data_IF_355426590592
#
_entry.id   IF_355426590592
#
_cell.length_a   1.000
_cell.length_b   1.000
_cell.length_c   1.000
_cell.angle_alpha   90.00
_cell.angle_beta   90.00
_cell.angle_gamma   90.00
#
_symmetry.space_group_name_H-M   'P 1'
#
loop_
_entity.id
_entity.type
_entity.pdbx_description
1 polymer ?
#
# COMPACT_ATOMS: atom_id res chain seq x y z
N UNK A 1 -1.62 -22.91 -7.87
CA UNK A 1 -3.00 -22.55 -7.30
C UNK A 1 -3.26 -20.88 -7.10
N UNK A 2 -2.34 -20.21 -6.03
CA UNK A 2 -3.12 -18.53 -5.80
C UNK A 2 -3.41 -17.86 -6.76
N UNK A 3 -2.26 -17.77 -8.10
CA UNK A 3 -2.78 -17.42 -9.20
C UNK A 3 -3.53 -17.48 -9.80
N UNK A 4 -4.31 -18.75 -10.10
CA UNK A 4 -5.15 -19.41 -10.93
C UNK A 4 -6.30 -18.41 -10.06
N UNK A 5 -6.55 -18.64 -8.42
CA UNK A 5 -7.48 -18.54 -7.73
C UNK A 5 -7.81 -16.58 -8.04
N UNK A 6 -7.27 -16.29 -8.22
CA UNK A 6 -6.98 -14.47 -8.33
C UNK A 6 -6.55 -14.03 -9.56
N UNK A 7 -7.41 -14.86 -10.74
CA UNK A 7 -7.15 -14.75 -12.07
C UNK A 7 -5.75 -14.13 -12.71
N UNK A 8 -4.59 -14.00 -11.91
CA UNK A 8 -3.20 -13.53 -12.45
C UNK A 8 -3.27 -14.16 -14.19
N UNK A 9 -2.35 -13.64 -15.26
CA UNK A 9 -1.85 -14.39 -16.01
C UNK A 9 -0.70 -15.41 -15.62
N UNK A 10 -0.89 -16.86 -16.52
CA UNK A 10 0.03 -17.70 -16.49
C UNK A 10 1.85 -16.71 -16.21
N UNK A 11 1.86 -15.96 -17.21
CA UNK A 11 2.94 -15.27 -17.11
C UNK A 11 3.17 -14.12 -16.08
N UNK A 12 2.38 -13.87 -15.34
CA UNK A 12 2.35 -12.93 -14.11
C UNK A 12 3.59 -13.21 -13.30
N UNK A 13 4.20 -12.04 -12.23
CA UNK A 13 4.61 -12.36 -11.30
C UNK A 13 3.94 -12.74 -10.21
N UNK A 14 4.74 -14.01 -9.60
CA UNK A 14 3.72 -14.54 -8.89
C UNK A 14 4.52 -13.61 -6.92
N UNK A 15 5.31 -12.84 -7.43
CA UNK A 15 5.96 -11.92 -6.10
C UNK A 15 5.22 -10.96 -6.04
N UNK A 16 4.09 -10.48 -6.65
CA UNK A 16 3.03 -9.32 -6.49
C UNK A 16 2.25 -9.74 -5.21
N UNK A 17 2.08 -11.43 -5.13
CA UNK A 17 0.99 -11.91 -3.85
C UNK A 17 1.48 -11.73 -2.55
N UNK A 18 3.15 -11.81 -2.79
CA UNK A 18 3.56 -10.97 -1.24
C UNK A 18 4.62 -10.13 -0.90
N UNK A 19 5.04 -9.38 -2.35
CA UNK A 19 5.33 -8.01 -2.02
C UNK A 19 4.11 -7.44 -1.12
N UNK A 20 5.06 -6.54 -0.30
CA UNK A 20 4.80 -5.07 0.07
C UNK A 20 3.84 -4.35 -0.11
N UNK A 21 2.62 -3.67 0.30
CA UNK A 21 1.79 -2.68 -0.04
C UNK A 21 2.29 -1.41 -0.94
N UNK A 22 3.37 -1.17 0.05
CA UNK A 22 4.12 -0.32 -0.67
C UNK A 22 5.05 -0.77 -1.74
N UNK A 23 4.96 -1.86 -2.26
CA UNK A 23 5.19 -2.20 -3.73
C UNK A 23 5.01 -2.88 -4.69
N UNK A 24 3.89 -2.57 -4.68
CA UNK A 24 2.06 -2.79 -5.19
C UNK A 24 1.89 -4.19 -4.89
N UNK A 25 2.09 -4.38 -4.10
CA UNK A 25 1.66 -6.09 -3.63
C UNK A 25 0.29 -6.54 -2.66
N UNK A 26 0.26 -7.23 -2.30
CA UNK A 26 -0.66 -7.94 -1.75
C UNK A 26 -0.79 -8.16 0.22
N UNK A 27 0.72 -8.00 0.24
CA UNK A 27 1.51 -8.22 1.31
C UNK A 27 1.05 -9.54 2.31
N UNK A 28 0.79 -10.18 1.15
CA UNK A 28 0.33 -11.62 1.78
C UNK A 28 1.39 -12.52 2.57
N UNK A 29 1.64 -12.92 3.30
CA UNK A 29 2.51 -13.56 4.15
C UNK A 29 2.85 -14.92 3.39
N UNK A 30 4.46 -14.76 2.98
CA UNK A 30 4.79 -16.12 2.45
C UNK A 30 5.13 -17.17 3.19
N UNK A 31 4.51 -18.24 3.53
CA UNK A 31 4.92 -19.78 4.56
C UNK A 31 6.41 -19.40 4.90
N UNK A 32 7.27 -19.79 3.87
CA UNK A 32 8.60 -19.47 3.87
C UNK A 32 9.17 -18.51 4.74
N UNK A 33 8.71 -17.21 4.76
CA UNK A 33 9.37 -15.79 5.81
C UNK A 33 8.46 -15.91 7.04
N UNK A 34 7.50 -16.56 7.24
CA UNK A 34 6.78 -16.99 8.36
C UNK A 34 7.94 -17.73 9.37
N UNK A 35 8.09 -18.99 8.37
CA UNK A 35 9.20 -20.01 8.93
C UNK A 35 10.50 -19.10 10.01
N UNK A 36 10.72 -18.34 8.84
CA UNK A 36 12.35 -17.48 9.08
C UNK A 36 11.76 -16.54 9.69
N UNK A 37 10.90 -15.64 10.08
CA UNK A 37 10.34 -15.14 11.50
C UNK A 37 10.30 -15.97 12.71
N UNK A 38 9.50 -16.98 12.66
CA UNK A 38 9.69 -18.05 14.03
C UNK A 38 10.81 -18.49 14.77
N UNK A 39 11.46 -19.01 13.42
CA UNK A 39 13.07 -19.27 13.89
C UNK A 39 13.50 -18.32 14.36
N UNK A 40 13.74 -17.31 13.94
CA UNK A 40 14.61 -15.84 14.50
C UNK A 40 14.05 -15.46 16.01
N UNK A 41 12.77 -15.17 16.22
CA UNK A 41 12.08 -15.20 17.44
C UNK A 41 12.32 -15.96 18.31
N UNK A 42 12.32 -17.04 18.00
CA UNK A 42 12.44 -18.37 18.91
C UNK A 42 13.71 -18.32 19.45
N UNK A 43 14.59 -18.66 18.63
CA UNK A 43 16.51 -17.78 19.11
C UNK A 43 16.69 -16.96 19.81
N UNK A 44 16.19 -16.21 19.36
CA UNK A 44 16.35 -14.59 20.18
C UNK A 44 15.91 -15.07 21.74
N UNK A 45 14.63 -15.15 21.98
CA UNK A 45 13.98 -15.61 23.28
C UNK A 45 14.97 -16.96 23.70
N UNK A 46 15.20 -17.64 22.96
CA UNK A 46 16.27 -18.78 23.81
C UNK A 46 17.81 -18.36 24.15
N UNK A 47 18.23 -17.32 23.24
CA UNK A 47 19.45 -17.07 23.57
C UNK A 47 19.54 -15.86 24.91
N UNK A 48 18.55 -15.32 25.49
CA UNK A 48 18.07 -14.70 26.66
C UNK A 48 17.70 -15.53 28.09
N UNK A 49 17.36 -16.90 27.33
CA UNK A 49 17.12 -17.16 28.51
C UNK A 49 18.48 -17.89 29.72
N UNK A 50 18.00 -17.56 31.26
CA UNK A 50 18.66 -17.54 31.88
C UNK A 50 19.33 -19.43 32.36
N UNK A 51 18.72 -20.01 31.35
CA UNK A 51 19.48 -21.79 31.78
C UNK A 51 20.19 -21.82 30.39
N UNK A 52 21.66 -22.65 31.03
CA UNK A 52 22.72 -22.61 29.81
C UNK A 52 22.45 -24.03 29.11
N UNK A 53 21.49 -24.51 29.47
CA UNK A 53 21.58 -25.80 28.72
C UNK A 53 20.66 -25.02 27.63
N UNK A 54 19.66 -23.83 27.37
CA UNK A 54 19.24 -23.73 26.68
C UNK A 54 19.68 -22.72 25.38
N UNK A 55 20.91 -21.58 26.18
CA UNK A 55 21.69 -21.12 25.78
C UNK A 55 22.62 -21.93 24.40
N UNK A 56 22.98 -23.59 25.40
CA UNK A 56 24.51 -23.76 24.12
C UNK A 56 23.65 -24.77 23.10
N UNK A 57 22.28 -24.73 22.53
CA UNK A 57 21.85 -25.35 21.63
C UNK A 57 22.25 -24.43 20.53
N UNK A 58 22.39 -25.62 19.25
CA UNK A 58 22.76 -24.96 17.83
C UNK A 58 22.77 -24.05 17.46
N UNK A 59 23.03 -23.10 16.99
CA UNK A 59 22.86 -21.64 16.30
C UNK A 59 22.50 -22.58 14.52
N UNK A 60 21.32 -22.00 14.08
CA UNK A 60 21.32 -21.93 12.42
C UNK A 60 22.05 -21.16 11.97
N UNK A 61 22.30 -21.12 10.59
CA UNK A 61 23.31 -20.50 9.39
C UNK A 61 23.10 -18.99 9.32
N UNK A 62 21.75 -18.86 8.88
CA UNK A 62 21.58 -17.26 8.96
C UNK A 62 21.65 -16.17 10.14
N UNK A 63 22.17 -16.92 11.84
CA UNK A 63 21.87 -15.96 12.49
C UNK A 63 22.91 -15.59 13.15
N UNK A 64 24.19 -15.92 12.87
CA UNK A 64 25.22 -15.06 12.92
C UNK A 64 25.17 -13.78 12.41
N UNK A 65 24.91 -13.82 11.33
CA UNK A 65 24.80 -12.21 10.36
C UNK A 65 23.48 -11.72 11.01
N UNK A 66 22.37 -12.08 11.05
CA UNK A 66 21.71 -11.12 11.81
C UNK A 66 21.57 -11.00 12.99
N UNK A 67 22.54 -11.13 13.81
CA UNK A 67 22.97 -11.33 15.26
C UNK A 67 24.02 -9.91 15.12
N UNK A 68 25.00 -9.85 14.20
CA UNK A 68 25.72 -8.76 13.90
C UNK A 68 24.82 -7.60 13.40
N UNK A 69 24.20 -7.76 12.52
CA UNK A 69 23.22 -6.74 12.12
C UNK A 69 22.14 -5.61 12.97
N UNK A 70 21.95 -6.31 13.92
CA UNK A 70 21.36 -6.19 15.24
C UNK A 70 22.26 -4.96 16.55
N UNK A 71 23.32 -5.86 16.32
CA UNK A 71 24.35 -4.71 16.91
C UNK A 71 24.70 -3.82 16.54
N UNK A 72 24.75 -3.61 15.42
CA UNK A 72 25.46 -2.69 14.40
C UNK A 72 23.96 -1.53 15.09
N UNK A 73 22.99 -2.28 14.08
CA UNK A 73 21.56 -0.95 14.17
C UNK A 73 21.53 -0.73 15.91
N UNK A 74 21.93 -1.69 17.04
CA UNK A 74 21.68 -0.77 18.56
C UNK A 74 22.72 0.81 18.48
N UNK A 75 24.18 0.27 17.80
CA UNK A 75 24.98 1.01 18.12
C UNK A 75 24.88 2.40 17.76
N UNK A 76 24.29 2.37 16.28
CA UNK A 76 24.19 3.28 15.31
C UNK A 76 22.63 3.63 14.90
N UNK A 77 22.22 3.23 15.34
CA UNK A 77 20.51 3.54 14.32
C UNK A 77 19.35 3.26 15.46
N UNK A 78 19.57 3.33 16.78
CA UNK A 78 18.40 3.62 17.70
C UNK A 78 17.92 5.19 18.02
N UNK A 79 19.30 5.97 17.25
CA UNK A 79 18.91 7.33 17.60
C UNK A 79 17.83 7.84 16.98
N UNK A 80 18.32 7.30 15.81
CA UNK A 80 17.84 7.53 14.30
C UNK A 80 16.11 7.56 14.29
N UNK A 81 15.67 8.51 13.91
CA UNK A 81 13.91 8.78 13.58
C UNK A 81 13.74 8.48 12.32
N UNK A 82 12.93 7.89 11.98
CA UNK A 82 12.00 7.58 10.51
C UNK A 82 10.84 8.62 10.26
N UNK A 83 10.41 8.77 11.62
CA UNK A 83 9.15 9.34 11.56
C UNK A 83 8.54 10.64 12.48
N UNK A 84 7.49 11.57 12.37
CA UNK A 84 7.63 12.87 12.57
C UNK A 84 7.32 12.65 14.08
N UNK A 85 8.08 11.74 15.04
CA UNK A 85 7.96 12.32 16.40
C UNK A 85 8.50 12.83 17.13
N UNK A 86 9.54 13.37 16.28
CA UNK A 86 10.59 14.29 16.92
C UNK A 86 11.66 13.80 18.12
N UNK A 87 12.87 14.54 17.41
CA UNK A 87 14.24 14.06 18.50
C UNK A 87 13.46 13.73 20.03
N UNK A 88 14.33 12.68 20.12
CA UNK A 88 14.38 12.33 21.80
C UNK A 88 12.88 11.30 22.32
N UNK A 89 11.62 11.12 21.23
CA UNK A 89 11.25 10.24 21.18
C UNK A 89 11.51 8.73 21.06
N UNK A 90 11.50 8.11 22.67
CA UNK A 90 11.81 6.62 22.70
C UNK A 90 11.25 6.04 22.36
N UNK A 91 10.57 5.34 21.35
CA UNK A 91 9.70 4.14 21.97
C UNK A 91 10.47 2.81 21.87
N UNK A 92 10.12 2.38 22.68
CA UNK A 92 11.11 1.09 23.15
C UNK A 92 10.83 -0.46 22.54
N UNK A 93 11.40 -0.34 21.48
CA UNK A 93 11.07 -0.93 19.98
C UNK A 93 11.50 -2.96 20.88
N UNK A 94 10.99 -3.92 20.88
CA UNK A 94 11.58 -5.16 20.75
C UNK A 94 12.77 -5.74 20.11
N UNK A 95 14.04 -6.30 20.20
CA UNK A 95 14.99 -6.56 19.23
C UNK A 95 14.04 -7.72 18.47
N UNK A 96 13.19 -8.53 19.04
CA UNK A 96 12.46 -9.49 18.07
C UNK A 96 11.90 -8.75 16.84
N UNK A 97 11.39 -7.54 17.05
CA UNK A 97 10.63 -6.31 15.74
C UNK A 97 11.23 -6.01 15.19
N UNK A 98 13.20 -5.38 15.43
CA UNK A 98 13.73 -5.10 14.77
C UNK A 98 14.22 -6.44 13.67
N UNK A 99 14.74 -7.28 14.26
CA UNK A 99 14.94 -8.85 13.90
C UNK A 99 14.19 -9.21 12.46
N UNK A 100 13.11 -9.08 12.34
CA UNK A 100 11.98 -9.13 11.68
C UNK A 100 11.91 -8.44 10.54
N UNK A 101 11.93 -7.14 10.92
CA UNK A 101 12.29 -6.24 9.87
C UNK A 101 13.13 -6.01 8.88
N UNK A 102 14.45 -6.54 9.28
CA UNK A 102 15.19 -7.17 8.73
C UNK A 102 15.52 -8.41 8.03
N UNK A 103 14.46 -9.37 8.06
CA UNK A 103 14.14 -10.20 7.12
C UNK A 103 12.90 -9.88 6.18
N UNK A 104 12.26 -9.22 6.49
CA UNK A 104 11.03 -8.14 5.65
C UNK A 104 12.20 -7.54 4.54
N UNK A 105 12.92 -6.89 4.83
CA UNK A 105 13.82 -5.75 4.15
C UNK A 105 14.43 -7.12 3.32
N UNK A 106 15.13 -8.26 3.40
CA UNK A 106 15.85 -9.01 2.44
C UNK A 106 15.09 -9.56 1.58
N UNK A 107 13.42 -9.73 2.28
CA UNK A 107 12.62 -10.70 1.15
C UNK A 107 12.24 -9.68 0.34
N UNK A 108 12.00 -8.49 0.80
CA UNK A 108 11.42 -7.38 -0.21
C UNK A 108 12.68 -7.01 -1.41
N UNK A 109 13.85 -6.80 -1.07
CA UNK A 109 14.57 -6.62 -1.71
C UNK A 109 15.26 -7.63 -2.70
N UNK A 110 15.17 -8.48 -2.20
CA UNK A 110 14.62 -9.90 -3.65
C UNK A 110 13.79 -9.83 -4.57
N UNK A 111 12.42 -9.44 -4.24
CA UNK A 111 11.39 -9.06 -5.24
C UNK A 111 11.66 -8.22 -6.08
N UNK A 112 12.48 -6.85 -5.55
CA UNK A 112 13.03 -6.17 -6.14
C UNK A 112 14.00 -6.02 -7.81
N UNK A 113 14.88 -7.03 -6.75
CA UNK A 113 16.19 -7.50 -7.46
C UNK A 113 15.52 -8.24 -8.77
N UNK A 114 14.76 -9.41 -8.48
CA UNK A 114 13.84 -10.02 -9.56
C UNK A 114 13.17 -9.42 -10.33
N UNK A 115 12.75 -8.46 -9.98
CA UNK A 115 11.85 -7.64 -10.93
C UNK A 115 12.72 -7.09 -11.84
N UNK A 116 13.79 -6.31 -11.13
CA UNK A 116 14.33 -6.13 -12.25
C UNK A 116 14.98 -6.83 -13.45
N UNK A 117 15.64 -7.61 -13.19
CA UNK A 117 15.48 -8.81 -14.31
C UNK A 117 14.50 -8.94 -15.47
N UNK A 118 13.31 -8.58 -14.99
CA UNK A 118 11.92 -8.91 -15.96
C UNK A 118 11.98 -8.10 -17.02
N UNK A 119 11.45 -8.00 -17.99
CA UNK A 119 11.46 -6.72 -19.27
C UNK A 119 10.67 -6.04 -19.23
N UNK A 120 9.09 -6.59 -18.43
CA UNK A 120 8.06 -6.12 -18.50
C UNK A 120 7.11 -5.84 -17.14
N UNK A 121 7.49 -6.50 -16.04
CA UNK A 121 6.96 -6.90 -14.90
C UNK A 121 7.85 -6.21 -13.86
N UNK A 122 8.54 -4.63 -14.18
CA UNK A 122 9.69 -4.23 -13.45
C UNK A 122 8.80 -2.89 -13.36
N UNK A 123 7.60 -2.15 -14.10
CA UNK A 123 7.44 -0.79 -14.25
C UNK A 123 6.96 -0.48 -12.88
N UNK A 124 6.23 -1.08 -11.93
CA UNK A 124 5.64 -0.67 -10.79
C UNK A 124 7.07 -0.16 -9.64
N UNK A 125 8.60 -0.32 -10.26
CA UNK A 125 9.41 0.07 -9.50
C UNK A 125 9.93 1.19 -9.45
N UNK A 126 9.29 1.71 -10.82
CA UNK A 126 9.32 3.32 -10.89
C UNK A 126 8.55 4.12 -11.14
N UNK A 127 6.95 3.19 -10.96
CA UNK A 127 5.62 3.65 -10.86
C UNK A 127 5.55 4.21 -9.03
N UNK A 128 6.04 3.62 -8.23
CA UNK A 128 6.33 3.83 -6.52
C UNK A 128 6.87 5.12 -6.72
N UNK A 129 7.44 5.61 -6.92
CA UNK A 129 8.30 7.14 -6.47
C UNK A 129 7.44 8.20 -7.09
N UNK A 130 6.04 7.68 -7.72
CA UNK A 130 4.92 8.87 -8.04
C UNK A 130 3.46 8.62 -7.79
N UNK A 131 3.32 7.29 -7.45
CA UNK A 131 2.04 6.71 -7.27
C UNK A 131 2.00 6.16 -5.84
N UNK A 132 0.79 6.98 -4.89
CA UNK A 132 1.03 6.22 -3.80
C UNK A 132 0.43 4.85 -3.95
N UNK A 133 0.71 3.36 -3.17
CA UNK A 133 0.18 2.40 -3.67
C UNK A 133 -1.17 1.62 -2.93
N UNK A 134 -2.16 1.26 -3.40
CA UNK A 134 -3.49 0.88 -2.79
C UNK A 134 -3.40 0.59 -1.55
N UNK A 135 -4.02 0.84 -0.77
CA UNK A 135 -3.69 0.21 0.40
C UNK A 135 -4.97 -1.25 1.09
N UNK A 136 -4.63 -2.38 -0.04
CA UNK A 136 -4.98 -3.89 -0.22
C UNK A 136 -4.97 -4.33 1.48
N UNK A 137 -6.48 -3.75 2.05
CA UNK A 137 -6.90 -4.58 3.18
C UNK A 137 -7.94 -5.78 3.10
N UNK A 138 -7.55 -6.75 4.06
CA UNK A 138 -8.55 -7.69 3.91
C UNK A 138 -10.15 -6.96 3.95
N UNK A 139 -10.18 -6.44 4.48
CA UNK A 139 -12.04 -5.74 4.35
C UNK A 139 -12.20 -5.30 2.54
N UNK A 140 -10.94 -4.72 2.02
CA UNK A 140 -11.32 -4.13 0.49
C UNK A 140 -11.17 -5.90 -0.13
N UNK A 141 -10.59 -6.18 0.04
CA UNK A 141 -10.65 -7.56 -0.69
C UNK A 141 -12.08 -8.43 -0.59
N UNK A 142 -12.25 -8.71 0.62
CA UNK A 142 -13.54 -9.35 0.84
C UNK A 142 -14.67 -8.57 0.04
N UNK A 143 -14.61 -7.62 0.78
CA UNK A 143 -16.45 -7.03 0.74
C UNK A 143 -16.37 -5.75 -0.31
N UNK A 144 -15.64 -5.54 -0.51
CA UNK A 144 -15.56 -4.08 -1.16
C UNK A 144 -15.37 -4.11 -2.72
N UNK A 145 -14.01 -5.23 -2.53
CA UNK A 145 -14.14 -5.31 -4.38
C UNK A 145 -14.68 -6.39 -5.14
N UNK A 146 -14.79 -6.19 -6.16
CA UNK A 146 -15.35 -7.46 -7.01
C UNK A 146 -14.25 -8.21 -7.54
N UNK A 147 -14.30 -9.70 -7.46
CA UNK A 147 -13.10 -10.50 -8.18
C UNK A 147 -12.07 -9.97 -9.60
N UNK A 148 -13.39 -9.50 -10.46
CA UNK A 148 -13.10 -9.09 -11.49
C UNK A 148 -12.28 -7.45 -11.65
N UNK A 149 -12.80 -6.93 -10.67
CA UNK A 149 -12.06 -5.54 -10.35
C UNK A 149 -10.29 -5.97 -9.65
N UNK A 150 -10.15 -6.78 -8.61
CA UNK A 150 -9.01 -7.67 -8.20
C UNK A 150 -8.03 -8.38 -9.15
N UNK A 151 -8.73 -8.63 -10.13
CA UNK A 151 -8.10 -9.07 -11.33
C UNK A 151 -7.79 -8.43 -12.25
N UNK A 152 -8.22 -7.42 -12.50
CA UNK A 152 -7.73 -6.29 -13.43
C UNK A 152 -6.69 -5.63 -12.64
N UNK A 153 -6.54 -5.35 -11.19
CA UNK A 153 -5.53 -4.41 -10.76
C UNK A 153 -4.42 -5.51 -11.19
N UNK A 154 -4.35 -6.60 -9.62
CA UNK A 154 -3.09 -7.11 -10.22
C UNK A 154 -2.44 -7.63 -11.32
N UNK A 155 -3.40 -7.91 -12.91
CA UNK A 155 -2.95 -7.75 -13.88
C UNK A 155 -1.83 -6.37 -14.64
N UNK A 156 -2.99 -5.60 -14.27
CA UNK A 156 -2.75 -3.98 -14.49
C UNK A 156 -1.44 -3.81 -14.21
N UNK A 157 -0.78 -3.85 -12.60
CA UNK A 157 0.36 -3.64 -12.74
C UNK A 157 1.76 -4.31 -12.85
N UNK A 158 1.39 -5.24 -13.40
CA UNK A 158 2.16 -6.62 -14.01
C UNK A 158 2.41 -6.39 -15.65
N UNK A 159 1.66 -5.52 -15.92
CA UNK A 159 1.47 -4.94 -18.23
C UNK A 159 1.04 -6.96 -18.29
N UNK A 160 0.44 -7.49 -17.83
CA UNK A 160 -0.57 -8.69 -18.22
C UNK A 160 -1.67 -8.96 -18.32
N UNK A 161 -2.61 -7.73 -18.52
CA UNK A 161 -4.01 -7.63 -19.02
C UNK A 161 -4.07 -8.51 -20.44
N UNK A 162 -4.96 -9.03 -20.81
CA UNK A 162 -5.06 -9.48 -22.10
C UNK A 162 -5.43 -7.94 -23.14
N UNK A 163 -4.61 -7.38 -23.87
CA UNK A 163 -4.48 -6.58 -24.47
C UNK A 163 -3.89 -7.33 -25.71
N UNK A 164 -3.51 -6.11 -26.77
CA UNK A 164 -3.61 -6.86 -28.45
C UNK A 164 -2.45 -7.14 -28.19
N UNK A 165 -1.68 -6.29 -27.48
CA UNK A 165 -0.03 -6.45 -27.52
C UNK A 165 0.09 -8.24 -26.77
N UNK A 166 -0.49 -8.47 -25.45
CA UNK A 166 -0.29 -9.55 -25.33
C UNK A 166 -0.98 -10.48 -25.59
N UNK A 167 -1.86 -10.36 -26.19
CA UNK A 167 -2.56 -11.87 -27.05
C UNK A 167 -1.55 -12.32 -28.12
N UNK A 168 -1.15 -10.85 -28.99
CA UNK A 168 0.22 -11.72 -29.93
C UNK A 168 1.15 -12.63 -28.80
N UNK A 169 1.80 -11.54 -27.68
CA UNK A 169 2.64 -12.24 -27.08
C UNK A 169 2.33 -13.65 -26.78
N UNK A 170 1.03 -14.17 -26.18
CA UNK A 170 1.03 -15.34 -25.83
C UNK A 170 0.22 -16.20 -26.99
N UNK A 171 0.63 -15.76 -28.08
CA UNK A 171 0.16 -16.86 -29.53
C UNK A 171 -1.79 -16.97 -29.40
N UNK A 172 -2.20 -15.97 -28.87
CA UNK A 172 -3.53 -15.60 -28.92
C UNK A 172 -4.14 -15.11 -30.11
N UNK A 173 -3.30 -14.13 -30.75
CA UNK A 173 -3.47 -13.21 -31.79
C UNK A 173 -2.47 -13.00 -32.79
N UNK A 174 -2.80 -12.63 -34.16
CA UNK A 174 -1.91 -12.33 -35.05
C UNK A 174 -1.71 -10.74 -34.82
N UNK A 175 -2.31 -10.20 -34.77
CA UNK A 175 -2.59 -8.64 -35.30
C UNK A 175 -2.43 -7.91 -33.85
N UNK A 176 -1.12 -7.08 -33.91
CA UNK A 176 -0.74 -6.50 -32.48
C UNK A 176 -1.12 -4.81 -32.87
N UNK A 177 -1.74 -4.51 -33.49
CA UNK A 177 -2.31 -3.45 -33.90
C UNK A 177 -3.88 -2.86 -32.44
N UNK A 178 -3.88 -1.14 -31.93
CA UNK A 178 -4.60 -1.40 -31.63
C UNK A 178 -6.19 -1.24 -32.42
N UNK A 179 -7.23 -2.16 -31.66
CA UNK A 179 -8.42 -2.15 -32.26
C UNK A 179 -9.20 -1.10 -32.86
N UNK A 180 -9.18 -0.05 -32.10
CA UNK A 180 -9.67 1.09 -32.58
C UNK A 180 -9.21 2.26 -33.38
N UNK A 181 -7.73 2.39 -33.28
CA UNK A 181 -7.20 3.43 -33.93
C UNK A 181 -6.54 2.83 -35.14
N UNK A 182 -6.25 1.79 -35.41
CA UNK A 182 -5.49 1.09 -36.54
C UNK A 182 -3.91 0.88 -36.63
N UNK A 183 -3.12 1.91 -36.08
CA UNK A 183 -2.10 2.29 -35.82
C UNK A 183 -1.25 2.14 -34.83
N UNK A 184 -1.21 2.78 -34.00
CA UNK A 184 -0.29 2.07 -32.54
C UNK A 184 -0.48 0.47 -32.08
N UNK A 185 0.76 0.13 -31.47
CA UNK A 185 0.20 -0.87 -30.68
C UNK A 185 -0.88 -1.17 -29.52
N UNK A 186 -1.67 -1.98 -29.64
CA UNK A 186 -2.45 -2.42 -28.97
C UNK A 186 -2.46 -2.51 -27.10
N UNK A 187 -1.49 -1.44 -26.67
CA UNK A 187 -1.50 -1.77 -25.20
C UNK A 187 -2.58 -1.16 -24.36
N UNK A 188 -1.96 -1.84 -22.72
CA UNK A 188 -3.19 -1.06 -22.02
C UNK A 188 -3.00 0.12 -21.64
N UNK A 189 -1.82 0.44 -21.76
CA UNK A 189 -1.84 1.81 -21.57
C UNK A 189 -2.03 2.89 -22.91
N UNK A 190 -1.69 2.39 -24.27
CA UNK A 190 -2.52 3.21 -25.11
C UNK A 190 -4.31 3.18 -25.36
N UNK A 191 -4.62 1.93 -24.94
CA UNK A 191 -6.25 2.26 -24.64
C UNK A 191 -6.50 3.10 -23.77
N UNK A 192 -5.65 3.13 -22.81
CA UNK A 192 -6.28 3.98 -21.73
C UNK A 192 -6.43 5.08 -21.36
N UNK A 193 -4.99 5.92 -22.31
CA UNK A 193 -4.36 7.39 -22.06
C UNK A 193 -3.98 7.50 -23.69
N UNK A 194 -3.77 6.73 -24.21
CA UNK A 194 -2.32 7.24 -25.42
C UNK A 194 -3.20 6.62 -26.44
N UNK A 195 -4.69 6.72 -26.69
CA UNK A 195 -5.40 6.72 -28.35
C UNK A 195 -5.62 7.62 -29.08
N UNK A 196 -5.60 8.56 -29.27
CA UNK A 196 -5.96 9.35 -30.58
C UNK A 196 -7.16 9.51 -30.48
N UNK A 197 -7.98 8.79 -31.06
CA UNK A 197 -9.16 8.12 -31.40
C UNK A 197 -9.88 8.02 -30.55
N UNK A 198 -9.89 7.45 -28.94
CA UNK A 198 -10.55 7.74 -28.17
C UNK A 198 -10.53 8.96 -27.32
N UNK A 199 -9.51 9.81 -27.43
CA UNK A 199 -9.19 11.10 -26.85
C UNK A 199 -10.42 12.05 -27.65
N UNK A 200 -10.61 12.27 -29.00
CA UNK A 200 -11.25 12.79 -29.85
C UNK A 200 -12.66 12.65 -29.90
N UNK A 201 -12.84 11.26 -29.67
CA UNK A 201 -14.03 10.99 -29.01
C UNK A 201 -14.94 11.15 -27.67
N UNK A 202 -13.93 11.97 -27.18
CA UNK A 202 -14.34 11.99 -25.78
C UNK A 202 -14.42 11.41 -24.73
N UNK A 203 -14.36 9.86 -24.53
CA UNK A 203 -14.32 8.81 -23.95
C UNK A 203 -13.33 9.15 -23.00
N UNK A 204 -12.38 9.74 -22.99
CA UNK A 204 -11.33 10.05 -21.90
C UNK A 204 -11.81 10.64 -21.06
N UNK A 205 -12.74 11.51 -21.48
CA UNK A 205 -13.09 12.64 -20.77
C UNK A 205 -14.12 12.67 -19.94
N UNK A 206 -14.91 11.55 -20.21
CA UNK A 206 -16.15 10.66 -19.90
C UNK A 206 -16.13 9.57 -18.94
N UNK A 207 -14.81 8.70 -18.71
CA UNK A 207 -13.99 8.33 -17.40
C UNK A 207 -13.91 9.39 -16.32
N UNK A 208 -13.27 10.08 -16.69
CA UNK A 208 -12.93 10.88 -15.62
C UNK A 208 -14.30 11.84 -15.38
N UNK A 209 -15.10 12.23 -15.93
CA UNK A 209 -16.58 12.77 -15.44
C UNK A 209 -17.31 11.91 -14.03
N UNK A 210 -17.40 10.62 -14.92
CA UNK A 210 -17.76 9.36 -14.33
C UNK A 210 -16.97 9.10 -12.70
N UNK A 211 -15.87 9.56 -12.65
CA UNK A 211 -15.08 9.87 -11.28
C UNK A 211 -15.53 10.31 -10.56
N UNK A 212 -15.37 12.19 -11.33
CA UNK A 212 -16.13 13.18 -10.18
C UNK A 212 -17.48 13.10 -10.31
N UNK A 213 -18.18 12.28 -10.75
CA UNK A 213 -19.82 12.30 -10.16
C UNK A 213 -19.75 11.99 -8.95
N UNK A 214 -18.92 10.36 -9.07
CA UNK A 214 -18.76 9.61 -7.65
C UNK A 214 -18.56 10.56 -6.34
N UNK A 215 -16.86 11.44 -6.45
CA UNK A 215 -16.46 12.16 -5.79
C UNK A 215 -17.66 13.43 -5.18
N UNK A 216 -18.34 14.06 -6.37
CA UNK A 216 -19.16 14.90 -6.16
C UNK A 216 -21.05 14.19 -5.24
N UNK A 217 -20.61 13.06 -5.47
CA UNK A 217 -22.19 12.23 -4.97
C UNK A 217 -21.47 12.13 -3.41
N UNK A 218 -20.52 11.56 -3.23
CA UNK A 218 -20.25 11.12 -1.83
C UNK A 218 -19.57 12.39 -0.78
N UNK A 219 -18.81 13.69 -1.50
CA UNK A 219 -18.60 14.87 -0.83
C UNK A 219 -20.17 15.09 -0.58
N UNK A 220 -21.04 15.43 -1.49
CA UNK A 220 -22.60 16.03 -1.06
C UNK A 220 -23.66 15.16 0.14
N UNK A 221 -23.28 14.31 0.36
CA UNK A 221 -23.35 12.87 1.03
C UNK A 221 -22.77 13.38 2.51
N UNK A 222 -21.38 13.91 2.52
CA UNK A 222 -21.08 14.05 3.60
C UNK A 222 -21.05 15.25 4.26
N UNK A 223 -21.56 16.57 3.62
CA UNK A 223 -21.87 17.58 3.74
C UNK A 223 -23.44 17.63 4.09
N UNK A 224 -24.38 16.62 3.52
CA UNK A 224 -25.73 16.91 3.84
C UNK A 224 -25.14 16.39 5.63
N UNK A 225 -24.89 15.15 5.75
CA UNK A 225 -24.16 14.53 7.44
C UNK A 225 -23.60 15.69 7.90
N UNK A 226 -22.93 16.53 7.61
CA UNK A 226 -22.37 17.50 8.56
C UNK A 226 -23.28 18.54 9.09
N UNK A 227 -24.27 19.05 7.98
CA UNK A 227 -25.12 20.20 8.16
C UNK A 227 -26.24 19.28 9.21
N UNK A 228 -26.53 18.13 9.27
CA UNK A 228 -27.67 17.54 10.11
C UNK A 228 -27.11 17.77 11.65
N UNK A 229 -25.70 17.20 11.51
CA UNK A 229 -25.40 17.45 13.50
C UNK A 229 -24.58 18.61 13.70
N UNK A 230 -24.88 20.11 13.00
CA UNK A 230 -24.24 20.88 13.51
C UNK A 230 -25.25 21.54 14.56
N UNK A 231 -25.29 21.00 15.48
CA UNK A 231 -25.94 21.83 17.02
C UNK A 231 -25.26 23.00 17.31
N UNK A 232 -26.15 24.09 17.21
CA UNK A 232 -25.53 25.53 17.92
C UNK A 232 -25.04 25.62 19.05
N UNK A 233 -23.97 24.86 18.95
CA UNK A 233 -23.51 24.59 20.10
C UNK A 233 -21.92 26.08 20.32
N UNK A 234 -22.37 27.42 20.70
CA UNK A 234 -22.29 28.40 21.31
C UNK A 234 -21.21 28.07 22.07
N UNK A 235 -19.55 28.48 21.93
CA UNK A 235 -19.25 27.79 23.09
C UNK A 235 -18.57 28.59 23.76
N UNK A 236 -19.31 28.55 24.76
CA UNK A 236 -18.91 29.80 26.31
C UNK A 236 -17.28 29.18 26.82
N UNK A 237 -16.32 30.88 26.01
CA UNK A 237 -15.41 30.40 26.61
C UNK A 237 -15.50 30.51 28.31
N UNK A 238 -15.09 29.16 29.04
CA UNK A 238 -14.96 29.00 30.84
C UNK A 238 -13.78 30.34 31.12
N UNK A 239 -14.20 31.23 32.24
CA UNK A 239 -12.78 31.95 32.58
C UNK A 239 -13.06 31.33 33.67
N UNK A 240 -11.59 31.03 33.73
CA UNK A 240 -10.90 30.78 35.47
C UNK A 240 -10.18 31.93 36.47
N UNK A 241 -10.79 32.01 37.31
CA UNK A 241 -10.36 33.31 38.61
C UNK A 241 -9.20 33.11 38.33
N UNK A 242 -8.76 34.32 38.56
CA UNK A 242 -6.77 34.51 39.39
C UNK A 242 -6.65 33.45 40.79
N UNK A 243 -5.77 32.28 40.35
CA UNK A 243 -4.96 31.76 41.28
C UNK A 243 -5.24 30.36 41.04
N UNK A 244 -6.57 30.14 39.90
CA UNK A 244 -6.62 28.55 40.36
C UNK A 244 -6.60 27.86 38.87
N UNK A 245 -6.42 26.72 38.59
CA UNK A 245 -5.98 25.95 37.54
C UNK A 245 -7.20 25.28 36.90
N UNK A 246 -7.39 25.78 35.45
CA UNK A 246 -8.33 24.86 34.43
C UNK A 246 -8.11 23.42 34.62
N UNK A 247 -8.92 22.62 34.99
CA UNK A 247 -9.28 21.27 34.28
C UNK A 247 -8.96 20.91 32.89
N UNK A 248 -7.78 20.45 32.66
CA UNK A 248 -7.79 19.81 31.37
C UNK A 248 -8.98 18.70 30.95
N UNK A 249 -9.71 19.32 29.94
CA UNK A 249 -10.53 18.55 29.29
C UNK A 249 -9.94 17.83 28.09
N UNK A 250 -10.40 16.61 27.67
CA UNK A 250 -9.85 16.00 26.42
C UNK A 250 -10.79 16.75 25.15
N UNK A 251 -10.61 17.77 25.26
CA UNK A 251 -12.07 18.17 23.85
C UNK A 251 -11.30 17.48 22.61
N UNK A 252 -11.86 17.20 21.83
CA UNK A 252 -11.22 17.00 20.33
C UNK A 252 -11.31 18.02 19.95
N UNK A 253 -9.88 17.99 19.42
CA UNK A 253 -9.56 19.21 18.39
C UNK A 253 -10.89 20.27 17.55
N UNK A 254 -11.23 21.43 17.60
CA UNK A 254 -12.42 21.73 16.84
C UNK A 254 -11.67 21.71 15.22
N UNK A 255 -12.74 21.30 14.22
CA UNK A 255 -12.30 21.52 13.08
C UNK A 255 -13.61 22.63 12.21
N UNK A 256 -12.70 23.50 12.08
CA UNK A 256 -13.40 24.91 11.16
C UNK A 256 -14.45 24.02 10.17
N UNK A 257 -13.87 22.95 9.15
CA UNK A 257 -14.45 22.49 8.30
C UNK A 257 -15.56 21.59 8.91
N UNK A 258 -15.90 20.99 9.75
CA UNK A 258 -17.17 20.24 10.59
C UNK A 258 -17.95 21.85 11.04
N UNK A 259 -17.70 22.87 11.00
CA UNK A 259 -18.96 23.45 12.14
C UNK A 259 -19.27 25.00 11.20
N UNK A 260 -18.07 24.86 9.84
CA UNK A 260 -19.22 25.38 8.93
C UNK A 260 -20.74 24.87 8.35
N UNK A 261 -21.69 25.60 8.27
CA UNK A 261 -22.75 25.30 7.60
C UNK A 261 -23.43 25.62 6.08
N UNK A 262 -22.11 26.33 5.91
CA UNK A 262 -22.56 26.72 4.11
C UNK A 262 -21.17 26.29 2.66
N UNK A 263 -21.48 24.87 3.23
CA UNK A 263 -20.53 24.03 2.28
C UNK A 263 -21.48 24.60 0.74
N UNK A 264 -20.96 24.92 -0.07
CA UNK A 264 -21.16 24.75 -1.57
C UNK A 264 -20.02 24.02 -2.52
N UNK A 265 -20.73 22.95 -3.12
CA UNK A 265 -20.02 22.26 -4.38
C UNK A 265 -19.98 22.81 -5.66
N UNK A 266 -18.63 22.99 -6.22
CA UNK A 266 -18.53 23.94 -7.30
C UNK A 266 -17.92 22.75 -7.98
N UNK A 267 -18.13 22.19 -9.41
CA UNK A 267 -17.76 21.72 -10.47
C UNK A 267 -18.28 22.09 -11.64
N UNK A 268 -16.44 21.71 -12.01
CA UNK A 268 -16.85 22.21 -13.70
C UNK A 268 -17.28 21.23 -14.52
N UNK A 269 -18.15 21.44 -15.53
CA UNK A 269 -18.45 20.45 -15.92
C UNK A 269 -18.40 20.26 -17.71
#
# INVERSE_FOLDING_TARGET
>A
MLKLWLGLALTADSSALFRGSNSFGMSLKRPSELYKHLRVSKRYILGKSHDDIVTSLPKGEDAPELESRLQFHKQFMIGAQSNRAGLGSNRKVQDADILKSFIRQDENDKYKIHAMNLEMQNEWLDIGDFCIPLALKWRTLIYDWSPALLKFYLNAFQMTLPDQSNLVRWGKSTEKTCYICGKAVGTAKHLLVGCKVLLDSGQYSRRHDRVLEVIREAVSLSVARAQKGITTNERSVGFVREGSRATKSNVKPYSILKAASDWTIMMDT
#
